data_IF_331316631687
#
_entry.id   IF_331316631687
#
_cell.length_a   1.000
_cell.length_b   1.000
_cell.length_c   1.000
_cell.angle_alpha   90.00
_cell.angle_beta   90.00
_cell.angle_gamma   90.00
#
_symmetry.space_group_name_H-M   'P 1'
#
loop_
_entity.id
_entity.type
_entity.pdbx_description
1 polymer ?
#
# COMPACT_ATOMS: atom_id res chain seq x y z
N UNK A 1 31.02 4.57 -18.49
CA UNK A 1 30.29 4.21 -17.50
C UNK A 1 30.14 5.37 -16.37
N UNK A 2 28.93 5.99 -17.29
CA UNK A 2 28.80 7.42 -16.34
C UNK A 2 26.98 7.77 -16.24
N UNK A 3 26.52 6.58 -16.64
CA UNK A 3 24.85 6.74 -17.22
C UNK A 3 23.99 5.71 -15.90
N UNK A 4 24.13 5.53 -14.87
CA UNK A 4 22.79 5.48 -13.52
C UNK A 4 22.83 6.38 -12.88
N UNK A 5 22.66 7.91 -12.94
CA UNK A 5 21.84 8.96 -12.08
C UNK A 5 20.46 9.25 -12.52
N UNK A 6 20.24 8.31 -11.34
CA UNK A 6 19.04 9.36 -10.55
C UNK A 6 17.30 9.20 -10.52
N UNK A 7 16.90 9.09 -12.18
CA UNK A 7 15.81 9.71 -11.68
C UNK A 7 14.49 8.39 -12.82
N UNK A 8 14.69 7.32 -12.68
CA UNK A 8 13.65 6.43 -13.47
C UNK A 8 12.60 6.04 -12.32
N UNK A 9 13.16 6.32 -10.73
CA UNK A 9 12.39 5.69 -9.53
C UNK A 9 10.93 6.49 -9.93
N UNK A 10 11.08 7.86 -9.59
CA UNK A 10 10.03 8.65 -9.24
C UNK A 10 8.20 8.19 -10.69
N UNK A 11 8.98 8.23 -12.25
CA UNK A 11 8.57 7.66 -13.50
C UNK A 11 8.18 6.53 -13.26
N UNK A 12 8.97 5.43 -12.97
CA UNK A 12 7.87 4.40 -12.97
C UNK A 12 7.42 3.65 -11.71
N UNK A 13 6.96 4.69 -10.43
CA UNK A 13 6.15 4.78 -10.06
C UNK A 13 4.87 5.28 -10.40
N UNK A 14 5.00 6.20 -10.85
CA UNK A 14 3.61 7.07 -11.47
C UNK A 14 3.21 6.24 -12.89
N UNK A 15 3.84 5.39 -13.53
CA UNK A 15 3.69 4.22 -14.26
C UNK A 15 2.19 3.48 -13.71
N UNK A 16 3.24 2.75 -12.50
CA UNK A 16 2.63 1.71 -11.38
C UNK A 16 1.00 2.20 -11.09
N UNK A 17 1.45 3.19 -10.49
CA UNK A 17 -0.37 3.90 -10.09
C UNK A 17 -1.03 4.57 -11.04
N UNK A 18 -0.51 4.87 -12.44
CA UNK A 18 -1.23 4.63 -13.75
C UNK A 18 -2.28 3.48 -14.04
N UNK A 19 -1.31 2.40 -14.15
CA UNK A 19 -1.58 0.86 -14.43
C UNK A 19 -2.34 0.34 -12.89
N UNK A 20 -2.88 0.88 -12.06
CA UNK A 20 -3.47 -0.27 -11.05
C UNK A 20 -4.84 1.10 -11.27
N UNK A 21 -4.74 1.86 -11.43
CA UNK A 21 -6.16 2.53 -11.82
C UNK A 21 -7.04 2.20 -13.12
N UNK A 22 -6.41 1.57 -13.69
CA UNK A 22 -6.94 1.24 -15.21
C UNK A 22 -6.83 -0.21 -15.18
N UNK A 23 -6.63 -0.88 -13.78
CA UNK A 23 -6.64 -2.58 -13.74
C UNK A 23 -8.46 -2.60 -13.49
N UNK A 24 -8.78 -3.73 -14.18
CA UNK A 24 -10.24 -4.03 -14.73
C UNK A 24 -10.86 -5.11 -14.45
N UNK A 25 -9.70 -5.77 -13.44
CA UNK A 25 -10.48 -7.52 -13.48
C UNK A 25 -10.53 -7.22 -11.71
N UNK A 26 -11.55 -6.36 -11.36
CA UNK A 26 -12.73 -6.14 -10.48
C UNK A 26 -12.51 -5.22 -9.02
N UNK A 27 -13.01 -4.68 -8.46
CA UNK A 27 -13.05 -3.44 -7.68
C UNK A 27 -11.98 -3.74 -6.68
N UNK A 28 -12.63 -5.12 -6.05
CA UNK A 28 -11.72 -5.49 -5.00
C UNK A 28 -10.02 -5.81 -4.77
N UNK A 29 -9.93 -6.38 -6.22
CA UNK A 29 -8.37 -6.36 -6.31
C UNK A 29 -8.01 -4.98 -7.08
N UNK A 30 -8.66 -3.95 -7.40
CA UNK A 30 -8.05 -2.80 -7.35
C UNK A 30 -8.13 -2.21 -6.09
N UNK A 31 -8.70 -1.84 -5.25
CA UNK A 31 -8.97 -1.52 -3.82
C UNK A 31 -7.93 -1.85 -3.24
N UNK A 32 -7.25 -3.01 -3.45
CA UNK A 32 -6.22 -4.00 -2.03
C UNK A 32 -4.87 -3.48 -3.09
N UNK A 33 -4.91 -3.26 -4.26
CA UNK A 33 -3.25 -2.87 -5.48
C UNK A 33 -3.29 -1.19 -4.55
N UNK A 34 -4.30 -0.55 -5.00
CA UNK A 34 -4.44 1.01 -4.40
C UNK A 34 -3.56 1.50 -2.95
N UNK A 35 -4.64 0.31 -1.84
CA UNK A 35 -3.93 0.75 -0.57
C UNK A 35 -3.30 0.07 -0.38
N UNK A 36 -2.37 -1.05 -0.88
CA UNK A 36 -0.75 -1.80 -0.76
C UNK A 36 0.58 -0.15 -1.04
N UNK A 37 -0.16 0.32 -2.56
CA UNK A 37 0.65 1.54 -2.66
C UNK A 37 0.44 2.88 -1.80
N UNK A 38 -0.20 3.56 -1.02
CA UNK A 38 -0.74 4.04 -0.72
C UNK A 38 0.03 4.29 0.72
N UNK A 39 0.00 3.02 1.68
CA UNK A 39 0.34 2.40 2.89
C UNK A 39 1.28 1.83 3.36
N UNK A 40 1.99 0.83 2.05
CA UNK A 40 3.17 -0.35 1.65
C UNK A 40 3.07 -1.44 2.93
N UNK A 41 1.93 -1.79 2.94
CA UNK A 41 1.77 -2.69 3.86
C UNK A 41 2.24 -4.03 2.82
N UNK A 42 2.43 -4.99 3.52
CA UNK A 42 3.06 -6.61 3.03
C UNK A 42 1.55 -7.26 2.78
N UNK A 43 1.66 -7.62 1.62
CA UNK A 43 0.42 -8.04 0.77
C UNK A 43 -0.21 -9.25 1.42
N UNK A 44 1.05 -10.07 2.51
CA UNK A 44 0.08 -11.20 3.66
C UNK A 44 -0.30 -10.28 4.54
N UNK A 45 -0.33 -9.34 5.06
CA UNK A 45 -0.89 -8.45 5.81
C UNK A 45 -2.43 -8.02 5.68
N UNK A 46 -2.36 -7.44 4.44
CA UNK A 46 -3.57 -6.96 3.43
C UNK A 46 -4.34 -7.99 3.32
N UNK A 47 -4.17 -9.37 2.72
CA UNK A 47 -4.94 -10.16 2.46
C UNK A 47 -5.43 -10.71 4.03
N UNK A 48 -5.37 -10.71 5.34
CA UNK A 48 -5.65 -10.51 6.41
C UNK A 48 -6.81 -9.66 7.19
N UNK A 49 -6.32 -8.39 6.45
CA UNK A 49 -7.27 -7.27 7.03
C UNK A 49 -8.49 -7.69 7.20
N UNK A 50 -9.05 -7.10 8.40
CA UNK A 50 -10.58 -7.05 8.73
C UNK A 50 -10.96 -5.67 8.78
N UNK A 51 -12.75 -5.59 8.10
CA UNK A 51 -13.15 -4.25 7.98
C UNK A 51 -13.33 -3.62 9.52
N UNK A 52 -12.87 -4.85 10.34
CA UNK A 52 -13.29 -3.60 12.17
C UNK A 52 -11.45 -3.39 12.22
N UNK A 53 -10.87 -3.78 11.50
CA UNK A 53 -9.57 -2.83 12.01
C UNK A 53 -9.24 -1.31 10.85
N UNK A 54 -10.10 -1.30 9.93
CA UNK A 54 -10.54 0.50 9.26
C UNK A 54 -11.37 1.10 9.70
N UNK A 55 -10.81 2.02 10.01
CA UNK A 55 -11.33 3.42 10.54
C UNK A 55 -11.53 4.52 9.17
N UNK A 56 -12.45 4.33 8.19
CA UNK A 56 -12.75 4.65 6.81
C UNK A 56 -12.53 6.35 7.46
N UNK A 57 -13.59 7.01 8.21
CA UNK A 57 -13.52 8.34 8.56
C UNK A 57 -12.39 8.87 9.16
N UNK A 58 -11.07 8.56 9.75
CA UNK A 58 -10.06 8.59 9.91
C UNK A 58 -8.93 8.73 9.17
N UNK A 59 -9.15 7.63 8.13
CA UNK A 59 -8.20 7.24 6.51
C UNK A 59 -7.17 6.81 8.12
N UNK A 60 -7.49 5.79 8.76
CA UNK A 60 -6.63 4.99 9.61
C UNK A 60 -7.02 3.54 9.52
N UNK A 61 -5.83 2.34 9.26
CA UNK A 61 -5.93 0.79 9.69
C UNK A 61 -4.88 0.81 10.79
N UNK A 62 -5.85 0.05 11.75
CA UNK A 62 -4.82 -0.25 12.49
C UNK A 62 -5.11 -1.72 12.96
N UNK A 63 -3.79 -2.55 12.30
CA UNK A 63 -3.99 -3.83 12.60
C UNK A 63 -3.15 -4.09 14.12
N UNK A 64 -3.19 -5.29 14.23
CA UNK A 64 -2.44 -6.18 15.49
C UNK A 64 -1.68 -7.63 14.91
N UNK A 65 -0.50 -7.06 13.76
CA UNK A 65 -0.52 -8.40 13.46
C UNK A 65 0.98 -8.84 14.00
N UNK A 66 0.28 -10.06 14.84
CA UNK A 66 1.21 -11.61 15.33
C UNK A 66 2.29 -11.25 16.19
N UNK A 67 2.49 -9.98 16.90
CA UNK A 67 3.41 -9.95 17.84
C UNK A 67 2.88 -8.47 18.16
N UNK A 68 2.41 -8.75 19.26
CA UNK A 68 1.93 -7.56 20.44
C UNK A 68 2.82 -6.52 20.32
N UNK A 69 3.76 -5.78 19.60
CA UNK A 69 4.69 -4.55 19.14
C UNK A 69 3.37 -3.60 18.65
N UNK A 70 2.96 -2.77 19.27
CA UNK A 70 2.47 -1.26 18.88
C UNK A 70 3.63 -0.48 18.47
N UNK A 71 3.65 -0.46 17.04
CA UNK A 71 4.03 0.19 16.05
C UNK A 71 3.98 1.76 16.34
N UNK A 72 4.50 2.37 17.19
CA UNK A 72 3.85 3.99 16.98
C UNK A 72 5.41 4.45 16.20
N UNK A 73 5.30 4.92 14.97
CA UNK A 73 6.67 5.37 14.32
C UNK A 73 6.11 7.08 14.22
N UNK A 74 6.83 7.36 15.30
CA UNK A 74 7.25 8.75 15.29
C UNK A 74 8.26 8.92 17.00
N UNK A 75 9.45 9.38 16.25
CA UNK A 75 10.30 9.58 17.22
C UNK A 75 11.53 10.23 16.34
#
# INVERSE_FOLDING_TARGET
MEQLRGDHHASELGELQRAIETYKRGVGARAVLQLASLIFVRPGELRGARWLDIHLDKAEWRDTSKTGTERTWYR
#
